data_IF_119248206737
#
_entry.id   IF_119248206737
#
_cell.length_a   1.000
_cell.length_b   1.000
_cell.length_c   1.000
_cell.angle_alpha   90.00
_cell.angle_beta   90.00
_cell.angle_gamma   90.00
#
_symmetry.space_group_name_H-M   'P 1'
#
loop_
_entity.id
_entity.type
_entity.pdbx_description
1 polymer ?
#
# COMPACT_ATOMS: atom_id res chain seq x y z
N UNK A 1 -12.85 -11.20 2.90
CA UNK A 1 -12.29 -10.44 1.97
C UNK A 1 -11.96 -8.90 2.37
N UNK A 2 -12.20 -8.48 3.49
CA UNK A 2 -11.87 -6.77 3.50
C UNK A 2 -10.20 -7.35 4.13
N UNK A 3 -9.81 -8.02 5.41
CA UNK A 3 -8.98 -8.28 5.47
C UNK A 3 -7.67 -8.97 4.44
N UNK A 4 -8.09 -9.42 3.42
CA UNK A 4 -7.32 -9.99 2.19
C UNK A 4 -7.03 -8.88 1.49
N UNK A 5 -8.03 -7.89 1.29
CA UNK A 5 -7.81 -6.67 0.27
C UNK A 5 -6.46 -5.61 0.83
N UNK A 6 -6.35 -5.65 2.81
CA UNK A 6 -5.44 -4.72 3.48
C UNK A 6 -4.60 -5.35 3.30
N UNK A 7 -4.15 -6.93 3.48
CA UNK A 7 -2.40 -7.86 3.15
C UNK A 7 -2.30 -7.49 2.39
N UNK A 8 -3.07 -7.44 0.81
CA UNK A 8 -2.98 -7.31 -0.51
C UNK A 8 -2.37 -5.86 -0.86
N UNK A 9 -2.83 -4.65 -0.25
CA UNK A 9 -2.47 -3.41 -0.13
C UNK A 9 -0.97 -3.10 0.67
N UNK A 10 -0.54 -3.99 1.92
CA UNK A 10 0.33 -3.75 2.52
C UNK A 10 1.38 -4.96 1.60
N UNK A 11 1.30 -5.72 0.67
CA UNK A 11 2.25 -6.18 -0.20
C UNK A 11 2.39 -5.16 -1.42
N UNK A 12 1.77 -4.65 -1.70
CA UNK A 12 1.87 -3.73 -3.07
C UNK A 12 2.88 -2.16 -2.32
N UNK A 13 2.35 -1.99 -0.82
CA UNK A 13 3.57 -0.76 -0.50
C UNK A 13 5.23 -1.81 -0.19
N UNK A 14 5.18 -3.05 -0.15
CA UNK A 14 6.26 -3.94 0.18
C UNK A 14 6.94 -3.88 -1.04
N UNK A 15 6.31 -3.54 -2.11
CA UNK A 15 7.22 -4.10 -3.15
C UNK A 15 7.76 -3.35 -3.57
N UNK A 16 7.45 -1.66 -3.31
CA UNK A 16 8.19 -0.83 -3.51
C UNK A 16 9.26 0.12 -2.73
N UNK A 17 9.10 -0.75 -1.51
CA UNK A 17 9.58 -0.34 -0.40
C UNK A 17 11.40 0.33 -0.35
N UNK A 18 12.27 -0.14 -0.89
CA UNK A 18 13.04 0.17 -1.54
C UNK A 18 13.69 1.52 -2.53
N UNK A 19 12.78 1.14 -3.42
CA UNK A 19 13.09 1.48 -4.60
C UNK A 19 12.85 3.45 -5.05
N UNK A 20 12.62 4.06 -3.45
CA UNK A 20 13.66 5.56 -3.94
C UNK A 20 14.80 5.57 -3.64
N UNK A 21 15.53 4.87 -2.47
CA UNK A 21 16.68 4.79 -2.62
C UNK A 21 17.72 3.80 -3.37
N UNK A 22 17.09 3.07 -4.15
CA UNK A 22 17.83 2.41 -5.46
C UNK A 22 17.83 3.18 -6.79
N UNK A 23 16.27 4.00 -6.83
CA UNK A 23 16.95 4.92 -8.12
C UNK A 23 17.48 6.32 -7.85
N UNK A 24 18.05 6.60 -6.78
CA UNK A 24 19.29 7.58 -5.74
C UNK A 24 20.54 6.70 -6.48
N UNK A 25 20.54 5.83 -5.96
CA UNK A 25 21.70 5.03 -6.73
C UNK A 25 22.11 4.88 -7.85
N UNK A 26 21.03 4.96 -9.17
CA UNK A 26 20.88 5.75 -10.38
C UNK A 26 21.31 6.78 -10.83
N UNK A 27 21.10 7.67 -9.67
CA UNK A 27 20.78 8.70 -10.15
C UNK A 27 19.33 9.86 -10.55
N UNK A 28 18.48 8.58 -11.01
CA UNK A 28 17.26 9.23 -11.13
C UNK A 28 16.18 9.87 -10.24
N UNK A 29 16.57 10.87 -10.32
CA UNK A 29 15.40 11.92 -9.57
C UNK A 29 13.77 11.52 -9.78
N UNK A 30 13.87 11.35 -11.53
CA UNK A 30 12.56 11.41 -11.47
C UNK A 30 11.97 9.94 -11.74
N UNK A 31 12.31 9.20 -11.25
CA UNK A 31 12.07 7.43 -11.36
C UNK A 31 11.45 7.62 -9.25
N UNK A 32 12.52 8.34 -8.82
CA UNK A 32 12.10 8.48 -7.11
C UNK A 32 11.17 9.14 -6.92
N UNK A 33 10.63 10.66 -7.31
CA UNK A 33 9.66 10.67 -7.35
C UNK A 33 8.41 9.90 -8.06
N UNK A 34 8.46 9.49 -9.40
CA UNK A 34 7.25 8.77 -9.56
C UNK A 34 7.06 7.14 -8.37
N UNK A 35 8.18 6.29 -8.35
CA UNK A 35 7.89 5.94 -7.00
C UNK A 35 7.38 6.33 -6.03
N UNK A 36 7.27 7.42 -5.19
CA UNK A 36 6.93 7.95 -3.95
C UNK A 36 5.37 8.37 -4.50
N UNK A 37 5.17 8.95 -5.25
CA UNK A 37 4.26 9.43 -6.33
C UNK A 37 3.07 7.69 -5.68
N UNK A 38 3.56 7.10 -6.03
CA UNK A 38 2.63 5.73 -6.34
C UNK A 38 2.73 5.08 -5.03
N UNK A 39 3.32 4.90 -4.22
CA UNK A 39 3.45 4.77 -2.42
C UNK A 39 2.25 5.46 -1.74
N UNK A 40 2.43 6.86 -2.52
CA UNK A 40 1.66 8.00 -1.64
C UNK A 40 -0.12 7.57 -2.14
N UNK A 41 0.10 6.96 -2.97
CA UNK A 41 -1.58 6.79 -3.97
C UNK A 41 -2.01 4.99 -3.21
N UNK A 42 -0.92 4.29 -2.98
CA UNK A 42 -1.13 2.70 -1.93
C UNK A 42 -1.14 3.10 -0.55
N UNK A 43 -0.62 4.14 -0.13
CA UNK A 43 -0.63 4.95 1.38
C UNK A 43 -2.49 4.91 1.56
N UNK A 44 -2.60 6.25 0.63
CA UNK A 44 -3.96 6.64 0.63
C UNK A 44 -5.12 5.80 0.64
N UNK A 45 -5.18 4.75 -0.70
CA UNK A 45 -5.82 3.52 -0.37
C UNK A 45 -5.83 2.66 0.39
N UNK A 46 -4.68 2.58 1.54
CA UNK A 46 -4.72 1.29 2.82
C UNK A 46 -5.52 2.03 3.71
N UNK A 47 -5.61 3.57 4.01
CA UNK A 47 -6.00 4.64 4.91
C UNK A 47 -7.50 4.59 4.09
N UNK A 48 -8.09 4.59 3.35
CA UNK A 48 -9.41 3.89 3.18
C UNK A 48 -10.20 3.28 3.38
N UNK A 49 -8.90 1.57 2.75
CA UNK A 49 -9.31 0.61 3.50
C UNK A 49 -9.61 0.42 4.82
N UNK A 50 -8.86 0.48 5.86
CA UNK A 50 -8.55 0.91 7.27
C UNK A 50 -10.23 2.00 8.05
N UNK A 51 -10.58 2.70 7.16
CA UNK A 51 -11.98 3.18 7.32
C UNK A 51 -12.87 2.65 6.79
N UNK A 52 -12.80 1.48 6.34
CA UNK A 52 -13.89 0.64 5.71
C UNK A 52 -14.68 1.39 4.67
N UNK A 53 -13.80 2.53 3.68
CA UNK A 53 -14.54 3.22 2.37
C UNK A 53 -13.16 2.13 1.55
N UNK A 54 -14.54 2.43 0.36
CA UNK A 54 -13.96 1.83 -0.62
C UNK A 54 -12.81 3.23 -1.59
N UNK A 55 -11.83 2.85 -2.24
CA UNK A 55 -11.65 3.85 -3.04
C UNK A 55 -11.91 4.51 -4.46
N UNK A 56 -12.77 5.88 -3.71
CA UNK A 56 -13.28 6.41 -5.28
C UNK A 56 -12.24 6.51 -6.78
N UNK A 57 -13.14 7.19 -7.63
CA UNK A 57 -12.26 7.71 -8.82
C UNK A 57 -10.82 8.44 -8.56
N UNK A 58 -10.01 8.08 -9.52
CA UNK A 58 -8.39 8.49 -8.89
C UNK A 58 -8.64 9.89 -8.84
N UNK A 59 -9.09 10.55 -9.58
CA UNK A 59 -9.26 11.96 -9.52
C UNK A 59 -9.96 12.63 -8.44
N UNK A 60 -10.75 12.02 -7.31
CA UNK A 60 -11.47 12.14 -5.88
C UNK A 60 -10.20 10.75 -5.13
N UNK A 61 -9.08 10.65 -4.97
CA UNK A 61 -8.91 10.21 -4.05
C UNK A 61 -8.45 10.52 -2.82
N UNK A 62 -7.35 12.01 -3.24
CA UNK A 62 -6.87 12.78 -2.69
C UNK A 62 -8.30 13.46 -1.92
N UNK A 63 -9.18 14.14 -2.49
CA UNK A 63 -10.63 14.33 -1.48
C UNK A 63 -10.90 13.49 -0.47
N UNK A 64 -11.35 12.37 -0.80
CA UNK A 64 -11.67 11.17 0.02
C UNK A 64 -11.08 10.96 0.97
N UNK A 65 -9.44 10.82 0.78
CA UNK A 65 -8.37 10.63 1.87
C UNK A 65 -8.51 11.92 2.48
N UNK A 66 -8.62 13.11 2.58
CA UNK A 66 -8.61 14.16 3.20
C UNK A 66 -9.88 14.41 4.54
N UNK A 67 -11.18 13.36 4.63
CA UNK A 67 -12.07 13.07 4.91
C UNK A 67 -11.73 12.16 6.03
N UNK A 68 -10.61 11.87 6.18
CA UNK A 68 -10.17 10.35 7.26
C UNK A 68 -9.82 10.99 8.58
N UNK A 69 -10.09 10.49 9.59
CA UNK A 69 -9.42 11.10 11.04
C UNK A 69 -8.01 10.89 10.79
N UNK A 70 -7.37 10.01 9.94
CA UNK A 70 -5.48 9.79 9.92
C UNK A 70 -5.28 10.76 9.12
N UNK A 71 -5.90 11.61 8.36
CA UNK A 71 -5.26 12.36 7.37
C UNK A 71 -4.61 13.69 7.80
N UNK A 72 -5.14 13.64 9.26
CA UNK A 72 -4.74 15.00 10.42
C UNK A 72 -3.11 15.02 10.45
N UNK A 73 -2.61 13.63 10.38
CA UNK A 73 -1.25 12.96 10.80
C UNK A 73 -0.43 12.92 9.50
N UNK A 74 -1.14 12.10 8.35
CA UNK A 74 -0.75 11.40 7.37
C UNK A 74 -0.56 12.66 6.26
N UNK A 75 -1.71 13.95 5.93
CA UNK A 75 -1.46 14.30 4.93
C UNK A 75 -0.26 15.05 5.15
N UNK A 76 0.47 15.81 6.11
CA UNK A 76 1.29 16.33 6.16
C UNK A 76 2.70 16.12 5.58
N UNK A 77 2.86 14.49 5.86
CA UNK A 77 4.01 13.64 5.64
C UNK A 77 3.45 13.29 4.53
N UNK A 78 2.91 12.38 3.32
CA UNK A 78 2.79 13.00 2.59
C UNK A 78 3.20 14.21 1.21
N UNK A 79 2.49 14.97 1.53
CA UNK A 79 2.81 16.45 1.23
C UNK A 79 4.53 16.58 1.33
N UNK A 80 4.61 16.66 2.21
CA UNK A 80 6.49 16.67 2.16
C UNK A 80 7.05 15.42 1.85
N UNK A 81 6.36 14.59 1.38
CA UNK A 81 7.12 13.10 0.14
C UNK A 81 7.01 13.77 -1.36
N UNK A 82 5.94 14.14 -1.28
CA UNK A 82 5.85 14.61 -2.77
C UNK A 82 7.19 16.05 -3.25
N UNK A 83 7.00 17.27 -2.31
CA UNK A 83 7.58 18.17 -2.04
C UNK A 83 9.38 18.14 -2.22
N UNK A 84 9.81 16.58 -1.30
CA UNK A 84 10.89 16.61 -0.95
C UNK A 84 12.38 16.84 -2.29
N UNK A 85 13.28 17.75 -2.39
CA UNK A 85 14.21 17.63 -3.00
C UNK A 85 14.92 17.08 -3.44
N UNK A 86 15.25 15.75 -2.14
CA UNK A 86 16.15 14.93 -2.06
C UNK A 86 15.84 13.79 -1.74
N UNK A 87 16.09 12.36 -2.32
CA UNK A 87 15.53 11.10 -1.81
C UNK A 87 15.69 10.49 -0.22
N UNK A 88 16.50 11.16 -0.01
CA UNK A 88 16.29 10.87 2.10
C UNK A 88 15.41 11.24 2.71
N UNK A 89 14.95 12.71 2.47
CA UNK A 89 14.07 13.36 2.60
C UNK A 89 12.84 12.42 2.47
N UNK A 90 12.50 12.08 1.02
CA UNK A 90 11.16 11.84 0.71
C UNK A 90 11.28 10.02 1.39
N UNK A 91 12.41 9.20 1.26
CA UNK A 91 12.38 8.30 1.93
C UNK A 91 11.68 8.40 3.44
N UNK A 92 12.24 8.69 4.21
CA UNK A 92 11.92 9.15 5.32
C UNK A 92 10.44 9.51 5.85
N UNK A 93 10.10 10.41 4.98
CA UNK A 93 8.68 11.13 4.78
C UNK A 93 7.51 9.84 4.32
N UNK A 94 8.07 8.70 3.74
CA UNK A 94 6.92 7.67 3.58
C UNK A 94 7.77 6.75 4.06
N UNK A 95 8.58 6.32 4.96
CA UNK A 95 8.83 5.82 6.23
C UNK A 95 7.66 5.97 7.45
N UNK A 96 8.05 7.34 7.74
CA UNK A 96 6.94 8.05 8.42
C UNK A 96 5.50 7.67 8.38
N UNK A 97 4.99 7.90 7.16
CA UNK A 97 3.47 7.95 7.12
C UNK A 97 3.32 6.32 6.65
N UNK A 98 3.90 5.14 6.36
CA UNK A 98 3.56 3.47 6.85
C UNK A 98 3.93 3.49 8.20
N UNK A 99 4.46 4.09 8.95
CA UNK A 99 4.53 4.07 10.25
C UNK A 99 3.17 4.06 10.85
N UNK A 100 2.78 5.28 10.80
CA UNK A 100 1.76 5.99 11.60
C UNK A 100 0.37 5.34 11.04
N UNK A 101 0.31 4.59 9.36
CA UNK A 101 -1.01 4.02 8.67
C UNK A 101 -1.18 2.46 9.57
N UNK A 102 0.27 1.92 10.27
CA UNK A 102 0.48 0.63 10.57
C UNK A 102 0.13 0.96 12.38
N UNK A 103 0.11 2.29 12.74
CA UNK A 103 -0.11 2.29 14.25
C UNK A 103 -1.56 2.87 14.46
N UNK A 104 -1.83 3.35 13.03
CA UNK A 104 -3.69 3.77 13.12
C UNK A 104 -4.39 2.05 12.98
N UNK A 105 -3.62 1.52 12.51
CA UNK A 105 -4.46 0.12 12.08
C UNK A 105 -4.54 -0.94 13.21
N UNK A 106 -3.25 -0.69 14.41
CA UNK A 106 -3.17 -1.22 15.57
C UNK A 106 -4.29 -0.52 16.32
N UNK A 107 -4.54 0.69 16.54
CA UNK A 107 -5.63 1.59 17.22
C UNK A 107 -6.95 1.74 16.61
N UNK A 108 -7.21 0.53 15.44
CA UNK A 108 -8.44 -0.04 15.39
C UNK A 108 -8.77 -1.59 15.53
N UNK A 109 -8.03 -1.88 16.56
CA UNK A 109 -7.84 -3.99 16.70
C UNK A 109 -8.62 -4.14 15.51
N UNK A 110 -7.73 -4.19 14.26
CA UNK A 110 -7.56 -4.93 13.28
C UNK A 110 -7.40 -6.07 13.52
N UNK A 111 -7.97 -7.28 13.54
CA UNK A 111 -7.59 -8.81 13.51
C UNK A 111 -5.94 -8.58 12.18
N UNK A 112 -4.79 -9.31 13.60
CA UNK A 112 -3.59 -9.50 12.83
C UNK A 112 -2.97 -8.15 12.90
N UNK A 113 -3.26 -6.84 13.49
CA UNK A 113 -2.12 -6.06 13.57
C UNK A 113 -1.47 -5.84 14.69
N UNK A 114 -0.31 -5.92 14.27
CA UNK A 114 1.22 -6.07 15.25
C UNK A 114 2.04 -4.67 14.83
N UNK A 115 2.58 -4.39 15.84
CA UNK A 115 3.61 -3.07 15.92
C UNK A 115 4.39 -3.05 15.15
N UNK A 116 4.43 -1.83 14.04
CA UNK A 116 5.48 -1.77 12.66
C UNK A 116 7.04 -1.96 13.48
N UNK A 117 7.80 -2.39 12.61
CA UNK A 117 8.85 -2.88 13.03
C UNK A 117 9.81 -2.17 11.85
N UNK A 118 10.82 -1.52 11.57
CA UNK A 118 12.42 -0.94 10.94
C UNK A 118 12.56 -2.58 10.44
N UNK A 119 12.40 -2.77 8.75
CA UNK A 119 13.15 -3.44 7.93
C UNK A 119 14.29 -3.54 7.92
N UNK A 120 14.76 -4.63 7.53
CA UNK A 120 16.71 -4.96 6.86
C UNK A 120 16.42 -5.37 5.59
N UNK A 121 17.54 -4.75 4.95
CA UNK A 121 17.46 -5.41 3.68
C UNK A 121 19.04 -6.02 3.22
N UNK A 122 19.64 -6.29 3.74
CA UNK A 122 21.15 -6.92 3.59
C UNK A 122 21.92 -5.99 4.20
N UNK A 123 22.87 -5.35 3.51
CA UNK A 123 24.40 -4.69 3.43
C UNK A 123 24.20 -3.23 3.14
N UNK A 124 22.35 -2.83 2.71
CA UNK A 124 22.03 -1.62 2.17
C UNK A 124 21.43 -0.30 3.54
N UNK A 125 21.88 0.94 2.84
CA UNK A 125 21.31 1.92 4.23
C UNK A 125 19.88 2.40 3.66
N UNK A 126 19.13 1.53 3.07
CA UNK A 126 17.63 1.59 3.11
C UNK A 126 16.54 1.92 4.20
N UNK A 127 15.84 2.61 4.78
CA UNK A 127 15.07 2.40 5.93
C UNK A 127 13.44 2.54 5.22
N UNK A 128 12.93 1.38 5.74
CA UNK A 128 11.36 1.32 5.57
C UNK A 128 10.81 0.36 6.86
N UNK A 129 9.35 -0.02 6.36
CA UNK A 129 8.76 -0.57 7.69
C UNK A 129 8.71 -1.70 6.99
N UNK A 130 8.94 -2.88 7.68
CA UNK A 130 8.61 -4.37 7.35
C UNK A 130 7.24 -4.86 6.75
N UNK A 131 6.80 -4.28 5.95
CA UNK A 131 5.23 -4.05 5.37
C UNK A 131 4.55 -6.03 4.95
N UNK A 132 6.04 -6.38 4.45
CA UNK A 132 5.74 -7.97 4.14
C UNK A 132 4.96 -8.44 6.16
N UNK A 133 5.88 -8.23 7.18
CA UNK A 133 5.21 -9.03 8.06
C UNK A 133 3.82 -8.48 8.35
N UNK A 134 3.85 -7.02 7.78
CA UNK A 134 2.40 -6.55 8.23
C UNK A 134 1.45 -7.38 7.44
N UNK A 135 1.69 -7.94 5.39
CA UNK A 135 0.90 -8.38 5.15
C UNK A 135 0.15 -9.74 5.77
N UNK A 136 1.62 -10.45 6.16
CA UNK A 136 1.67 -12.25 6.97
C UNK A 136 0.65 -12.10 7.86
N UNK A 137 0.63 -11.20 8.80
CA UNK A 137 0.06 -11.51 9.88
C UNK A 137 -1.69 -11.06 9.86
N UNK A 138 -1.98 -10.04 8.94
CA UNK A 138 -3.32 -9.76 8.74
C UNK A 138 -4.12 -11.71 7.75
N UNK A 139 -2.98 -11.54 7.18
CA UNK A 139 -2.94 -12.56 6.11
C UNK A 139 -3.62 -13.88 7.16
N UNK A 140 -2.71 -14.28 8.43
CA UNK A 140 -2.78 -15.28 9.05
C UNK A 140 -3.95 -15.40 9.67
N UNK A 141 -5.24 -14.01 10.46
CA UNK A 141 -6.17 -13.79 10.49
C UNK A 141 -7.19 -14.43 9.38
N UNK A 142 -7.32 -14.48 8.29
CA UNK A 142 -8.18 -14.64 7.03
C UNK A 142 -8.67 -16.23 7.37
N UNK A 143 -10.24 -16.11 8.07
CA UNK A 143 -10.74 -17.06 8.44
C UNK A 143 -11.48 -18.40 7.15
N UNK A 144 -11.76 -17.39 5.93
CA UNK A 144 -11.72 -18.72 4.90
C UNK A 144 -10.11 -18.90 4.33
N UNK A 145 -10.42 -20.24 4.18
CA UNK A 145 -9.11 -21.11 3.44
C UNK A 145 -9.13 -20.72 2.34
N UNK A 146 -9.99 -20.51 1.53
CA UNK A 146 -9.99 -20.39 -0.37
C UNK A 146 -9.11 -19.09 -0.31
N UNK A 147 -9.56 -17.67 0.64
CA UNK A 147 -8.96 -16.44 0.46
C UNK A 147 -7.74 -16.63 0.78
N UNK A 148 -7.60 -17.13 2.28
CA UNK A 148 -6.02 -17.37 3.00
C UNK A 148 -5.02 -17.84 1.49
N UNK A 149 -5.64 -18.82 0.69
CA UNK A 149 -4.42 -19.26 0.03
C UNK A 149 -4.27 -18.79 -1.35
N UNK A 150 -5.14 -17.45 -1.87
CA UNK A 150 -4.87 -16.75 -2.62
C UNK A 150 -3.71 -15.93 -2.85
N UNK A 151 -2.96 -15.94 -4.01
CA UNK A 151 -1.72 -14.97 -3.92
C UNK A 151 -2.66 -13.55 -3.52
N UNK A 152 -1.38 -12.51 -2.67
CA UNK A 152 -1.98 -11.37 -2.37
C UNK A 152 -1.47 -9.85 -3.29
N UNK A 153 -2.32 -10.11 -4.58
CA UNK A 153 -2.33 -9.12 -5.51
C UNK A 153 -3.36 -7.97 -5.02
N UNK A 154 -5.05 -8.81 -4.35
CA UNK A 154 -6.00 -8.21 -4.09
C UNK A 154 -7.34 -8.49 -5.07
N UNK A 155 -7.92 -7.19 -4.90
CA UNK A 155 -9.33 -7.54 -5.91
C UNK A 155 -9.13 -6.67 -6.91
N UNK A 156 -9.38 -6.49 -7.97
CA UNK A 156 -9.61 -6.10 -8.87
C UNK A 156 -9.46 -4.53 -9.23
N UNK A 157 -9.93 -3.81 -8.56
CA UNK A 157 -9.54 -2.06 -8.36
C UNK A 157 -8.07 -2.26 -7.33
N UNK A 158 -7.71 -3.24 -7.18
CA UNK A 158 -6.34 -2.63 -6.73
C UNK A 158 -4.93 -3.07 -7.53
N UNK A 159 -5.71 -4.11 -8.45
CA UNK A 159 -4.35 -4.39 -9.64
C UNK A 159 -5.38 -3.95 -11.28
N UNK A 160 -6.07 -3.61 -11.43
CA UNK A 160 -6.53 -3.20 -12.49
C UNK A 160 -6.65 -1.40 -12.29
N UNK A 161 -6.29 -0.62 -13.84
CA UNK A 161 -6.25 0.49 -13.43
C UNK A 161 -7.27 0.75 -15.48
N UNK A 162 -7.42 2.50 -15.45
CA UNK A 162 -7.93 1.91 -16.38
C UNK A 162 -9.54 2.11 -16.86
N UNK A 163 -10.64 2.50 -17.99
CA UNK A 163 -11.79 1.50 -18.59
C UNK A 163 -12.11 0.49 -17.66
N UNK A 164 -11.30 -0.64 -17.76
CA UNK A 164 -11.37 -2.24 -17.92
C UNK A 164 -11.98 -2.01 -16.43
N UNK A 165 -11.60 -1.10 -15.03
CA UNK A 165 -12.71 -1.70 -14.33
C UNK A 165 -13.61 -0.82 -14.22
N UNK A 166 -13.94 0.11 -14.82
CA UNK A 166 -15.86 0.17 -15.07
C UNK A 166 -16.38 -0.61 -16.04
N UNK A 167 -15.71 -1.48 -16.41
CA UNK A 167 -16.83 -2.48 -17.72
C UNK A 167 -16.40 -3.89 -16.95
N UNK A 168 -17.96 -4.17 -15.71
CA UNK A 168 -17.87 -5.57 -14.87
C UNK A 168 -17.47 -6.82 -15.87
N UNK A 169 -18.12 -7.24 -16.99
CA UNK A 169 -17.70 -8.42 -17.35
C UNK A 169 -15.52 -8.49 -17.60
N UNK A 170 -15.46 -7.39 -17.85
CA UNK A 170 -13.98 -7.54 -18.17
C UNK A 170 -13.10 -7.24 -17.08
N UNK A 171 -13.54 -6.75 -15.79
CA UNK A 171 -12.69 -6.75 -14.73
C UNK A 171 -12.49 -7.69 -14.21
N UNK A 172 -13.84 -8.51 -14.24
CA UNK A 172 -14.45 -10.10 -13.94
C UNK A 172 -13.65 -11.43 -14.55
N UNK A 173 -13.54 -11.24 -15.82
CA UNK A 173 -12.68 -11.52 -16.83
C UNK A 173 -11.10 -11.55 -16.81
N UNK A 174 -10.70 -10.24 -16.18
CA UNK A 174 -9.55 -9.73 -15.97
C UNK A 174 -8.86 -10.68 -14.75
N UNK A 175 -9.84 -10.70 -13.51
CA UNK A 175 -10.00 -10.66 -11.93
C UNK A 175 -9.67 -12.82 -12.35
N UNK A 176 -10.51 -13.20 -12.65
CA UNK A 176 -10.49 -14.56 -13.06
C UNK A 176 -9.37 -15.60 -13.29
N UNK A 177 -8.82 -14.79 -14.81
CA UNK A 177 -7.79 -15.41 -15.39
C UNK A 177 -6.40 -15.32 -14.23
N UNK A 178 -6.37 -14.36 -13.51
CA UNK A 178 -5.38 -13.97 -12.25
C UNK A 178 -5.63 -15.29 -11.41
N UNK A 179 -6.70 -14.92 -10.59
CA UNK A 179 -6.66 -15.99 -9.97
C UNK A 179 -6.74 -18.13 -10.69
N UNK A 180 -7.08 -18.00 -11.53
CA UNK A 180 -6.91 -19.01 -12.08
C UNK A 180 -5.22 -19.64 -12.45
N UNK A 181 -4.61 -18.56 -12.83
CA UNK A 181 -2.89 -19.05 -12.82
C UNK A 181 -2.76 -19.03 -11.58
N UNK A 182 -2.74 -18.23 -10.07
CA UNK A 182 -2.19 -18.14 -9.19
C UNK A 182 -2.39 -19.76 -8.26
N UNK A 183 -3.57 -20.74 -8.33
CA UNK A 183 -4.08 -21.70 -8.08
C UNK A 183 -3.30 -23.13 -8.40
N UNK A 184 -2.38 -23.02 -9.65
CA UNK A 184 -1.22 -23.69 -10.31
C UNK A 184 -0.05 -23.55 -9.18
#
# INVERSE_FOLDING_TARGET
MWLYKIAAQWNRIAEERTYIGRTAEAGDEIGSRVIAARMIHNIMRLALLLERRYAPYPKWLGSAFSQLPCAVELAPLLERALSASDWRQREQHIMEAVQTLAEVQLGKNIPGAITPEEGVLHDRPFRFIDTVKLSDAIGAEIADQQLRQLPRFGGADQFLGSFVLAVPSWSSAAASALFNVGRR
#
